data_IF_903635455637
#
_entry.id   IF_903635455637
#
_cell.length_a   1.000
_cell.length_b   1.000
_cell.length_c   1.000
_cell.angle_alpha   90.00
_cell.angle_beta   90.00
_cell.angle_gamma   90.00
#
_symmetry.space_group_name_H-M   'P 1'
#
loop_
_entity.id
_entity.type
_entity.pdbx_description
1 polymer ?
#
# COMPACT_ATOMS: atom_id res chain seq x y z
N UNK A 1 22.96 11.90 -4.83
CA UNK A 1 22.41 12.63 -6.31
C UNK A 1 21.16 13.30 -6.61
N UNK A 2 20.79 14.17 -6.35
CA UNK A 2 18.91 14.59 -6.39
C UNK A 2 18.48 13.92 -7.49
N UNK A 3 17.52 13.39 -7.55
CA UNK A 3 16.78 13.43 -8.62
C UNK A 3 15.43 14.24 -8.91
N UNK A 4 15.40 15.21 -10.29
CA UNK A 4 14.80 16.58 -9.90
C UNK A 4 12.95 15.88 -11.32
N UNK A 5 12.12 16.16 -10.40
CA UNK A 5 11.24 15.52 -10.63
C UNK A 5 10.29 16.69 -11.19
N UNK A 6 9.66 17.01 -12.46
CA UNK A 6 8.94 18.24 -12.55
C UNK A 6 7.67 17.89 -12.63
N UNK A 7 6.96 19.11 -12.47
CA UNK A 7 5.17 19.29 -12.01
C UNK A 7 4.32 17.64 -13.11
N UNK A 8 5.24 18.29 -14.38
CA UNK A 8 4.21 17.31 -15.00
C UNK A 8 4.47 15.96 -14.98
N UNK A 9 5.93 15.88 -14.75
CA UNK A 9 5.77 14.16 -14.59
C UNK A 9 5.26 13.23 -13.18
N UNK A 10 5.18 14.33 -12.67
CA UNK A 10 4.52 14.36 -11.20
C UNK A 10 3.12 13.85 -11.36
N UNK A 11 2.48 14.49 -12.56
CA UNK A 11 0.78 14.42 -12.67
C UNK A 11 0.72 13.33 -13.46
N UNK A 12 1.94 12.74 -13.99
CA UNK A 12 1.59 11.85 -15.33
C UNK A 12 1.32 10.37 -14.77
N UNK A 13 1.40 9.99 -13.45
CA UNK A 13 0.45 8.41 -13.10
C UNK A 13 -0.57 9.09 -12.39
N UNK A 14 -0.87 10.34 -12.72
CA UNK A 14 -2.76 10.75 -11.78
C UNK A 14 -2.42 10.72 -10.07
N UNK A 15 -3.83 10.91 -9.42
CA UNK A 15 -3.37 11.23 -8.26
C UNK A 15 -4.12 10.26 -7.50
N UNK A 16 -4.04 10.20 -5.79
CA UNK A 16 -4.59 9.84 -5.11
C UNK A 16 -5.23 10.43 -4.10
N UNK A 17 -6.08 10.26 -3.26
CA UNK A 17 -5.98 11.20 -1.79
C UNK A 17 -5.78 10.26 -0.49
N UNK A 18 -4.75 11.30 -0.33
CA UNK A 18 -4.04 10.54 1.53
C UNK A 18 -4.98 11.58 2.37
N UNK A 19 -5.28 10.34 3.10
CA UNK A 19 -5.74 11.25 4.72
C UNK A 19 -4.80 12.29 4.97
N UNK A 20 -5.31 13.72 5.64
CA UNK A 20 -4.27 14.45 6.39
C UNK A 20 -4.30 13.99 8.02
N UNK A 21 -4.44 13.16 8.35
CA UNK A 21 -4.43 12.67 9.47
C UNK A 21 -2.87 11.80 9.00
N UNK A 22 -2.86 10.98 8.34
CA UNK A 22 -1.73 10.25 8.27
C UNK A 22 -0.88 10.88 7.67
N UNK A 23 -0.58 12.03 7.36
CA UNK A 23 1.00 13.15 7.09
C UNK A 23 1.04 13.70 8.53
N UNK A 24 -0.07 14.37 9.60
CA UNK A 24 0.33 14.41 10.97
C UNK A 24 0.85 13.07 11.43
N UNK A 25 0.60 12.04 11.33
CA UNK A 25 1.31 10.98 11.78
C UNK A 25 2.41 10.34 11.36
N UNK A 26 2.57 10.38 10.02
CA UNK A 26 3.94 10.45 9.63
C UNK A 26 4.88 11.81 10.07
N UNK A 27 4.75 12.71 10.28
CA UNK A 27 5.44 14.00 11.01
C UNK A 27 5.78 13.51 12.44
N UNK A 28 5.02 13.42 12.88
CA UNK A 28 5.13 13.09 14.89
C UNK A 28 6.15 11.43 14.57
N UNK A 29 6.44 10.73 13.98
CA UNK A 29 6.64 9.84 13.74
C UNK A 29 8.04 9.67 13.11
N UNK A 30 8.39 10.97 12.73
CA UNK A 30 9.54 10.87 11.34
C UNK A 30 10.85 10.14 12.64
N UNK A 31 10.75 10.60 13.38
CA UNK A 31 12.38 10.26 14.47
C UNK A 31 12.24 9.15 15.28
N UNK A 32 11.44 9.10 15.49
CA UNK A 32 11.58 7.73 16.73
C UNK A 32 11.38 6.71 16.85
N UNK A 33 10.40 5.64 16.29
CA UNK A 33 10.34 4.33 16.20
C UNK A 33 9.99 3.44 15.15
N UNK A 34 10.80 2.97 14.74
CA UNK A 34 11.71 2.15 13.48
C UNK A 34 10.15 1.26 13.06
N UNK A 35 9.28 0.82 14.25
CA UNK A 35 8.15 -0.45 14.28
C UNK A 35 6.67 0.63 13.26
N UNK A 36 6.63 1.96 14.16
CA UNK A 36 5.82 2.70 13.61
C UNK A 36 5.83 3.26 12.21
N UNK A 37 6.99 3.57 12.12
CA UNK A 37 7.42 3.98 10.76
C UNK A 37 7.68 3.23 9.64
N UNK A 38 8.07 1.26 9.90
CA UNK A 38 7.27 0.54 9.07
C UNK A 38 6.15 0.87 8.58
N UNK A 39 5.22 0.59 9.47
CA UNK A 39 4.05 0.38 9.08
C UNK A 39 3.73 1.57 8.44
N UNK A 40 4.00 2.65 8.66
CA UNK A 40 3.53 3.76 7.86
C UNK A 40 3.83 3.32 6.38
N UNK A 41 5.19 3.31 6.22
CA UNK A 41 5.66 3.12 4.58
C UNK A 41 4.71 2.06 4.09
N UNK A 42 4.34 0.66 5.09
CA UNK A 42 3.48 -0.32 4.19
C UNK A 42 1.94 0.30 3.86
N UNK A 43 1.49 1.01 4.67
CA UNK A 43 0.16 1.90 4.30
C UNK A 43 0.95 2.82 3.12
N UNK A 44 1.59 3.69 2.92
CA UNK A 44 1.67 4.50 1.77
C UNK A 44 2.20 3.16 0.98
N UNK A 45 2.62 2.02 0.68
CA UNK A 45 2.78 1.47 -0.40
C UNK A 45 1.76 0.93 -1.07
N UNK A 46 0.81 0.83 0.14
CA UNK A 46 -1.08 0.03 -0.37
C UNK A 46 -1.22 1.34 -1.20
N UNK A 47 -0.94 2.43 -0.20
CA UNK A 47 -1.96 3.75 -0.73
C UNK A 47 -1.87 3.66 -2.60
N UNK A 48 -0.32 3.89 -2.72
CA UNK A 48 -0.08 4.28 -3.71
C UNK A 48 -0.47 2.81 -5.03
N UNK A 49 -0.71 2.47 -4.32
CA UNK A 49 -1.36 1.12 -5.48
C UNK A 49 -2.38 0.72 -5.42
N UNK A 50 -3.41 1.80 -4.86
CA UNK A 50 -5.05 1.19 -4.90
C UNK A 50 -5.70 2.01 -6.07
N UNK A 51 -6.48 1.26 -6.71
CA UNK A 51 -7.18 0.94 -7.96
C UNK A 51 -8.09 2.52 -8.03
N UNK A 52 -7.88 2.71 -9.38
CA UNK A 52 -8.83 4.44 -9.53
C UNK A 52 -10.14 3.98 -10.22
N UNK A 53 -9.86 2.73 -10.87
CA UNK A 53 -11.07 1.91 -11.82
C UNK A 53 -11.01 0.27 -11.65
N UNK A 54 -12.15 -0.39 -11.03
CA UNK A 54 -11.96 -1.47 -11.42
C UNK A 54 -11.49 -2.22 -12.43
N UNK A 55 -10.93 -3.45 -12.05
CA UNK A 55 -9.90 -4.18 -13.37
C UNK A 55 -9.53 -5.55 -13.19
N UNK A 56 -9.13 -6.21 -14.19
CA UNK A 56 -9.09 -7.75 -13.82
C UNK A 56 -7.72 -7.71 -13.35
N UNK A 57 -7.62 -8.67 -12.16
CA UNK A 57 -6.26 -9.27 -12.19
C UNK A 57 -6.21 -10.90 -12.14
N UNK A 58 -4.76 -10.92 -13.34
CA UNK A 58 -4.60 -12.76 -13.69
C UNK A 58 -3.60 -13.37 -12.52
N UNK A 59 -3.52 -13.88 -11.86
CA UNK A 59 -2.87 -14.57 -11.13
C UNK A 59 -1.91 -15.37 -12.18
N UNK A 60 -0.73 -15.82 -12.04
CA UNK A 60 0.59 -16.98 -12.54
C UNK A 60 -0.88 -18.02 -12.69
N UNK A 61 -1.49 -18.77 -12.34
CA UNK A 61 -2.29 -20.11 -12.17
C UNK A 61 -3.01 -19.74 -13.28
N UNK A 62 -3.61 -18.86 -14.07
CA UNK A 62 -4.73 -18.58 -14.67
C UNK A 62 -5.99 -17.77 -14.53
N UNK A 63 -5.96 -18.19 -12.71
CA UNK A 63 -7.33 -17.28 -12.01
C UNK A 63 -7.43 -15.97 -11.98
N UNK A 64 -8.83 -15.10 -12.40
CA UNK A 64 -8.96 -14.03 -12.37
C UNK A 64 -9.60 -13.72 -11.32
N UNK A 65 -9.46 -12.31 -10.43
CA UNK A 65 -9.87 -11.92 -9.23
C UNK A 65 -10.14 -10.44 -9.96
N UNK A 66 -11.78 -9.81 -9.51
CA UNK A 66 -12.00 -8.65 -10.14
C UNK A 66 -11.10 -7.85 -8.75
N UNK A 67 -10.55 -6.37 -9.30
CA UNK A 67 -10.24 -5.63 -8.46
C UNK A 67 -10.85 -4.70 -8.35
N UNK A 68 -11.60 -4.05 -7.11
CA UNK A 68 -12.27 -3.02 -7.21
C UNK A 68 -11.66 -1.36 -6.90
N UNK A 69 -12.37 -0.51 -7.19
CA UNK A 69 -11.90 0.71 -6.59
C UNK A 69 -11.78 0.86 -4.92
N UNK A 70 -10.35 1.48 -4.39
CA UNK A 70 -10.15 1.40 -3.54
C UNK A 70 -9.14 0.38 -3.13
N UNK A 71 -8.81 -0.95 -3.60
CA UNK A 71 -8.70 -2.08 -3.63
C UNK A 71 -7.03 -2.34 -4.57
N UNK A 72 -6.23 -3.44 -3.92
CA UNK A 72 -4.95 -3.20 -4.44
C UNK A 72 -4.45 -5.46 -4.37
N UNK A 73 -3.91 -5.18 -4.96
CA UNK A 73 -3.22 -6.69 -4.88
C UNK A 73 -1.44 -6.89 -4.66
N UNK A 74 -1.31 -7.32 -3.67
CA UNK A 74 0.02 -7.07 -3.25
C UNK A 74 0.75 -8.27 -2.96
N UNK A 75 2.10 -7.96 -3.52
CA UNK A 75 2.64 -9.22 -3.27
C UNK A 75 4.23 -8.93 -2.47
N UNK A 76 3.92 -9.35 -0.88
CA UNK A 76 4.98 -9.49 -0.11
C UNK A 76 5.97 -9.65 0.28
N UNK A 77 6.83 -9.77 -0.89
CA UNK A 77 8.37 -9.96 -1.30
C UNK A 77 8.49 -9.07 -2.17
N UNK A 78 7.79 -8.16 -2.79
CA UNK A 78 7.81 -7.41 -3.46
C UNK A 78 8.01 -5.61 -2.60
N UNK A 79 7.03 -6.22 -2.12
CA UNK A 79 6.29 -4.96 -1.03
C UNK A 79 8.24 -4.68 -0.02
N UNK A 80 8.51 -6.16 0.30
CA UNK A 80 9.43 -5.75 1.74
C UNK A 80 10.49 -5.32 0.78
N UNK A 81 10.73 -6.00 -0.70
CA UNK A 81 11.89 -5.41 -1.42
C UNK A 81 12.40 -3.76 -1.23
N UNK A 82 10.65 -3.66 -1.82
CA UNK A 82 10.52 -2.12 -1.91
C UNK A 82 10.82 -1.37 -0.95
N UNK A 83 10.30 -1.77 0.23
CA UNK A 83 10.11 -0.79 1.68
C UNK A 83 12.04 -1.17 2.38
N UNK A 84 12.92 -1.90 1.82
CA UNK A 84 14.30 -2.51 2.54
C UNK A 84 14.02 -3.21 3.71
N UNK A 85 12.79 -3.94 4.24
CA UNK A 85 12.79 -4.73 5.44
C UNK A 85 12.71 -6.15 5.12
N UNK A 86 12.40 -7.26 6.23
CA UNK A 86 12.54 -8.29 5.73
C UNK A 86 11.14 -8.63 5.43
N UNK A 87 10.80 -9.95 5.19
CA UNK A 87 9.47 -10.77 4.64
C UNK A 87 8.47 -10.38 6.16
N UNK A 88 9.37 -10.84 7.32
CA UNK A 88 8.50 -11.15 8.52
C UNK A 88 7.91 -9.53 8.54
N UNK A 89 8.98 -8.47 8.95
CA UNK A 89 8.89 -7.58 9.31
C UNK A 89 7.62 -6.72 8.53
N UNK A 90 8.00 -6.98 6.80
CA UNK A 90 6.37 -6.62 6.04
C UNK A 90 5.39 -7.60 6.60
N UNK A 91 5.32 -8.87 6.91
CA UNK A 91 3.89 -9.20 7.27
C UNK A 91 3.20 -8.94 8.44
N UNK A 92 4.14 -8.27 9.42
CA UNK A 92 4.05 -8.02 10.77
C UNK A 92 3.09 -6.51 10.46
N UNK A 93 4.00 -6.08 9.56
CA UNK A 93 3.53 -4.22 9.92
C UNK A 93 2.16 -4.48 9.06
N UNK A 94 1.67 -5.06 8.24
CA UNK A 94 0.81 -5.40 7.27
C UNK A 94 -0.44 -5.88 8.25
N UNK A 95 -0.39 -6.77 8.98
CA UNK A 95 -1.04 -7.61 10.07
C UNK A 95 -1.42 -6.56 11.19
N UNK A 96 -0.15 -5.75 11.12
CA UNK A 96 -0.98 -4.64 12.52
C UNK A 96 -1.82 -3.68 11.86
N UNK A 97 -1.70 -3.17 10.78
CA UNK A 97 -2.43 -2.49 10.12
C UNK A 97 -4.05 -2.81 10.02
N UNK A 98 -3.85 -3.91 9.74
CA UNK A 98 -5.57 -5.07 9.46
C UNK A 98 -6.02 -4.75 11.26
N UNK A 99 -5.38 -5.17 11.77
CA UNK A 99 -5.83 -5.09 13.05
C UNK A 99 -6.62 -3.94 13.78
N UNK A 100 -5.91 -2.49 13.08
CA UNK A 100 -5.85 -1.68 13.44
C UNK A 100 -6.68 -0.69 12.59
N UNK A 101 -7.75 -1.75 11.57
CA UNK A 101 -9.00 -1.47 10.33
C UNK A 101 -8.71 -0.28 9.44
N UNK A 102 -7.17 -0.30 9.65
CA UNK A 102 -6.41 0.56 8.49
C UNK A 102 -6.75 0.10 7.02
N UNK A 103 -6.44 -1.24 6.54
CA UNK A 103 -6.88 -2.14 5.70
C UNK A 103 -7.59 -2.97 6.08
N UNK A 104 -8.02 -4.22 5.13
CA UNK A 104 -9.30 -5.28 5.03
C UNK A 104 -8.21 -6.03 4.19
N UNK A 105 -7.50 -7.28 4.69
CA UNK A 105 -7.22 -8.30 3.61
C UNK A 105 -8.20 -9.20 3.57
N UNK A 106 -8.05 -9.40 1.92
CA UNK A 106 -9.29 -10.13 1.20
C UNK A 106 -8.65 -11.47 0.56
N UNK A 107 -8.78 -12.32 0.68
CA UNK A 107 -8.37 -13.47 0.11
C UNK A 107 -9.18 -13.80 -1.44
N UNK A 108 -8.04 -13.76 -2.02
CA UNK A 108 -7.86 -13.51 -3.31
C UNK A 108 -7.17 -14.73 -4.32
N UNK A 109 -8.10 -15.97 -4.19
CA UNK A 109 -7.21 -16.74 -5.23
C UNK A 109 -5.84 -17.44 -4.38
N UNK A 110 -5.07 -17.69 -4.84
CA UNK A 110 -3.44 -17.63 -4.15
C UNK A 110 -2.79 -16.41 -3.34
N UNK A 111 -3.46 -14.96 -3.98
CA UNK A 111 -2.34 -14.26 -3.48
C UNK A 111 -3.58 -13.28 -2.31
N UNK A 112 -2.93 -12.14 -2.41
CA UNK A 112 -3.59 -11.20 -1.38
C UNK A 112 -3.92 -10.09 -1.77
N UNK A 113 -5.33 -9.65 -1.24
CA UNK A 113 -6.19 -8.38 -1.98
C UNK A 113 -6.16 -7.76 -1.03
N UNK A 114 -5.90 -6.06 -0.82
CA UNK A 114 -6.07 -5.74 0.37
C UNK A 114 -7.09 -4.36 0.02
N UNK A 115 -7.66 -4.08 0.64
CA UNK A 115 -9.12 -2.58 0.21
C UNK A 115 -8.70 -2.04 1.32
N UNK A 116 -8.46 -0.51 1.28
CA UNK A 116 -8.87 0.51 2.20
C UNK A 116 -9.95 1.23 2.75
N UNK A 117 -10.59 0.90 3.65
CA UNK A 117 -11.97 1.07 3.89
C UNK A 117 -12.77 2.69 4.25
N UNK A 118 -11.43 3.34 4.21
CA UNK A 118 -11.74 4.78 3.82
C UNK A 118 -11.69 5.73 2.74
N UNK A 119 -10.75 4.55 1.92
CA UNK A 119 -10.68 5.03 0.30
C UNK A 119 -11.88 6.00 -0.55
N UNK A 120 -12.21 6.92 -1.36
CA UNK A 120 -12.97 7.22 -1.97
C UNK A 120 -12.36 8.03 -3.09
#
# INVERSE_FOLDING_TARGET
>A
MKQTVSVKELKSGGYTRFPRLFIDLLLQDYYPKNKTRLKIGVFIYIFGKLANKPYNYRYAGGKRVSIYEGQCIIHITTMARALGCSLYAARKALNELAEENMIHKIKAGNGLAVKVPFYK
#
